data_IF_923832285432
#
_entry.id   IF_923832285432
#
_cell.length_a   1.000
_cell.length_b   1.000
_cell.length_c   1.000
_cell.angle_alpha   90.00
_cell.angle_beta   90.00
_cell.angle_gamma   90.00
#
_symmetry.space_group_name_H-M   'P 1'
#
loop_
_entity.id
_entity.type
_entity.pdbx_description
1 polymer ?
#
# COMPACT_ATOMS: atom_id res chain seq x y z
N UNK A 1 -3.58 -2.54 -15.50
CA UNK A 1 -2.27 -1.00 -14.56
C UNK A 1 -1.24 -1.14 -14.89
N UNK A 2 -0.34 -1.95 -14.60
CA UNK A 2 1.08 -2.10 -14.78
C UNK A 2 1.63 -1.57 -15.96
N UNK A 3 0.79 -2.34 -17.18
CA UNK A 3 0.93 -2.02 -18.71
C UNK A 3 -0.15 -1.14 -19.08
N UNK A 4 -0.57 -0.70 -18.28
CA UNK A 4 -1.38 0.73 -18.70
C UNK A 4 -0.67 1.51 -18.24
N UNK A 5 -0.10 1.54 -17.45
CA UNK A 5 0.84 2.55 -16.93
C UNK A 5 2.37 2.62 -18.05
N UNK A 6 3.09 1.30 -17.88
CA UNK A 6 4.18 1.71 -19.09
C UNK A 6 3.98 2.28 -20.27
N UNK A 7 2.04 2.22 -21.21
CA UNK A 7 1.28 2.65 -22.25
C UNK A 7 2.10 3.68 -21.72
N UNK A 8 1.69 4.57 -21.21
CA UNK A 8 1.38 6.08 -20.56
C UNK A 8 2.79 6.68 -20.67
N UNK A 9 3.42 6.18 -20.29
CA UNK A 9 5.10 6.34 -20.18
C UNK A 9 6.09 6.57 -21.38
N UNK A 10 5.35 5.25 -22.31
CA UNK A 10 5.94 5.29 -23.47
C UNK A 10 5.04 6.27 -24.41
N UNK A 11 4.39 6.25 -24.01
CA UNK A 11 3.25 7.74 -25.44
C UNK A 11 3.62 9.22 -24.75
N UNK A 12 4.30 9.43 -23.64
CA UNK A 12 4.74 10.36 -22.40
C UNK A 12 6.41 10.83 -22.86
N UNK A 13 6.65 9.61 -23.36
CA UNK A 13 8.49 9.82 -24.24
C UNK A 13 9.08 9.46 -22.79
N UNK A 14 8.61 9.24 -21.62
CA UNK A 14 9.39 8.59 -20.34
C UNK A 14 10.08 7.50 -20.19
N UNK A 15 11.44 7.28 -20.77
CA UNK A 15 12.23 5.98 -20.89
C UNK A 15 13.63 5.86 -19.71
N UNK A 16 13.62 7.18 -19.12
CA UNK A 16 14.81 6.54 -18.12
C UNK A 16 14.36 7.33 -16.46
N UNK A 17 15.17 7.51 -15.29
CA UNK A 17 15.03 8.42 -14.73
C UNK A 17 13.42 8.12 -13.61
N UNK A 18 12.90 7.46 -13.43
CA UNK A 18 11.21 7.63 -13.72
C UNK A 18 11.28 7.18 -11.83
N UNK A 19 10.57 8.04 -11.19
CA UNK A 19 10.21 8.15 -9.87
C UNK A 19 9.19 7.86 -9.86
N UNK A 20 9.02 6.14 -8.93
CA UNK A 20 7.05 5.90 -8.84
C UNK A 20 7.04 5.78 -7.39
N UNK A 21 5.75 6.54 -7.14
CA UNK A 21 4.97 6.75 -5.66
C UNK A 21 3.71 5.78 -5.21
N UNK A 22 4.04 4.51 -4.98
CA UNK A 22 2.96 3.51 -5.06
C UNK A 22 2.40 3.76 -3.53
N UNK A 23 0.71 4.16 -3.57
CA UNK A 23 0.38 4.04 -2.31
C UNK A 23 -1.33 2.98 -2.21
N UNK A 24 -1.22 1.99 -1.09
CA UNK A 24 -2.42 0.97 -1.25
C UNK A 24 -2.46 0.44 -2.56
N UNK A 25 -3.53 0.10 -3.03
CA UNK A 25 -3.37 -0.67 -4.39
C UNK A 25 -2.36 -0.02 -5.85
N UNK A 26 -2.32 1.29 -5.57
CA UNK A 26 -1.42 1.65 -6.36
C UNK A 26 0.34 1.10 -5.93
N UNK A 27 0.48 0.45 -4.79
CA UNK A 27 1.97 0.02 -4.14
C UNK A 27 1.96 -1.13 -5.20
N UNK A 28 0.37 -1.99 -5.20
CA UNK A 28 0.97 -3.30 -5.68
C UNK A 28 0.60 -2.84 -7.66
N UNK A 29 0.38 -2.37 -7.76
CA UNK A 29 0.74 -2.07 -9.23
C UNK A 29 1.54 -1.37 -9.88
N UNK A 30 2.58 -0.25 -8.71
CA UNK A 30 3.83 0.29 -8.74
C UNK A 30 4.96 -1.02 -9.02
N UNK A 31 4.73 -2.24 -7.69
CA UNK A 31 5.52 -3.63 -7.54
C UNK A 31 5.64 -4.14 -8.93
N UNK A 32 4.41 -4.13 -9.57
CA UNK A 32 4.12 -4.81 -11.11
C UNK A 32 5.17 -3.95 -12.13
N UNK A 33 4.75 -2.43 -12.04
CA UNK A 33 5.05 -2.05 -12.90
C UNK A 33 7.26 -2.21 -12.88
N UNK A 34 7.73 -1.77 -12.02
CA UNK A 34 8.78 -1.73 -11.27
C UNK A 34 9.84 -3.02 -11.92
N UNK A 35 8.97 -4.66 -11.79
CA UNK A 35 8.97 -5.51 -12.17
C UNK A 35 9.28 -5.59 -14.05
N UNK A 36 8.22 -5.02 -14.68
CA UNK A 36 8.06 -4.86 -15.99
C UNK A 36 9.09 -3.99 -16.58
N UNK A 37 9.23 -3.16 -16.39
CA UNK A 37 10.34 -1.79 -16.75
C UNK A 37 11.42 -1.50 -15.51
N UNK A 38 12.22 -2.50 -15.17
CA UNK A 38 12.86 -2.08 -13.98
C UNK A 38 14.26 -1.03 -14.60
N UNK A 39 14.85 -1.21 -15.73
CA UNK A 39 15.78 -0.23 -16.12
C UNK A 39 15.13 1.19 -16.13
N UNK A 40 13.88 1.23 -16.38
CA UNK A 40 13.44 2.43 -16.40
C UNK A 40 13.08 3.51 -15.51
N UNK A 41 13.18 2.53 -13.99
CA UNK A 41 12.68 3.15 -12.73
C UNK A 41 13.82 3.34 -11.81
N UNK A 42 14.33 5.02 -11.54
CA UNK A 42 15.48 5.68 -10.39
C UNK A 42 15.43 5.16 -9.29
N UNK A 43 13.43 5.35 -8.77
CA UNK A 43 13.75 5.08 -7.24
C UNK A 43 12.03 4.45 -7.31
N UNK A 44 11.58 3.47 -6.09
CA UNK A 44 10.48 3.04 -6.00
C UNK A 44 10.16 3.41 -4.51
N UNK A 45 8.59 4.26 -3.92
CA UNK A 45 7.96 4.31 -2.64
C UNK A 45 6.93 3.65 -2.52
N UNK A 46 7.31 2.78 -2.06
CA UNK A 46 6.05 2.15 -1.48
C UNK A 46 5.43 2.21 0.20
N UNK A 47 4.19 2.63 0.07
CA UNK A 47 3.32 3.74 0.80
C UNK A 47 1.64 2.75 1.54
N UNK A 48 1.53 2.05 2.38
CA UNK A 48 0.47 1.17 3.12
C UNK A 48 0.15 0.22 1.89
N UNK A 49 0.76 -0.38 0.92
CA UNK A 49 0.85 -1.17 0.52
C UNK A 49 1.11 -3.02 0.79
N UNK A 50 0.92 -3.43 0.27
CA UNK A 50 1.73 -5.28 0.01
C UNK A 50 1.89 -5.88 -0.90
N UNK A 51 2.59 -6.96 -1.09
CA UNK A 51 3.14 -7.70 -2.50
C UNK A 51 2.37 -8.60 -2.89
N UNK A 52 0.71 -8.33 -2.40
CA UNK A 52 -0.10 -9.41 -2.58
C UNK A 52 -0.34 -10.11 -1.50
N UNK A 53 -1.34 -10.32 -1.13
CA UNK A 53 -1.61 -11.65 0.09
C UNK A 53 -2.92 -12.20 -0.09
N UNK A 54 -2.67 -13.50 -0.33
CA UNK A 54 -4.47 -13.97 -0.99
C UNK A 54 -4.89 -13.98 0.83
N UNK A 55 -4.52 -13.88 1.72
CA UNK A 55 -5.23 -13.91 3.18
C UNK A 55 -4.91 -12.96 3.67
N UNK A 56 -5.90 -11.50 4.33
CA UNK A 56 -5.87 -10.90 5.59
C UNK A 56 -4.72 -11.33 6.78
N UNK A 57 -4.22 -10.94 7.48
CA UNK A 57 -4.22 -11.06 8.91
C UNK A 57 -5.47 -11.47 9.67
N UNK A 58 -5.85 -12.60 10.35
CA UNK A 58 -6.90 -12.43 11.50
C UNK A 58 -7.14 -11.59 12.21
N UNK A 59 -6.32 -10.62 12.80
CA UNK A 59 -6.01 -9.43 13.26
C UNK A 59 -6.73 -8.79 12.67
N UNK A 60 -6.05 -7.72 11.67
CA UNK A 60 -6.85 -6.81 10.76
C UNK A 60 -7.86 -7.00 10.48
N UNK A 61 -8.64 -8.40 10.04
CA UNK A 61 -10.07 -8.83 10.29
C UNK A 61 -10.58 -8.05 11.33
N UNK A 62 -10.44 -8.44 12.45
CA UNK A 62 -10.78 -8.46 13.43
C UNK A 62 -11.20 -7.01 13.78
N UNK A 63 -9.80 -5.89 13.80
CA UNK A 63 -10.10 -4.85 14.10
C UNK A 63 -10.72 -4.13 13.01
N UNK A 64 -11.13 -4.66 11.56
CA UNK A 64 -11.92 -3.33 10.30
C UNK A 64 -13.16 -3.85 11.21
N UNK A 65 -13.56 -5.16 11.29
CA UNK A 65 -14.82 -5.51 11.99
C UNK A 65 -15.38 -4.76 13.45
N UNK A 66 -14.37 -4.47 14.48
CA UNK A 66 -14.14 -3.53 15.41
C UNK A 66 -14.79 -1.59 15.03
N UNK A 67 -13.79 -1.57 13.92
CA UNK A 67 -13.40 0.04 12.97
C UNK A 67 -15.43 -0.10 12.68
N UNK A 68 -16.07 -0.77 12.07
CA UNK A 68 -17.55 -0.77 12.25
C UNK A 68 -18.59 -0.75 12.67
N UNK A 69 -18.13 -1.24 13.74
CA UNK A 69 -18.81 -1.50 15.17
C UNK A 69 -18.59 -0.32 16.16
N UNK A 70 -17.54 0.76 16.14
CA UNK A 70 -17.08 1.32 17.04
C UNK A 70 -18.29 2.94 16.91
N UNK A 71 -18.89 3.42 18.38
CA UNK A 71 -19.60 4.34 18.30
C UNK A 71 -19.01 5.56 18.34
N UNK A 72 -17.64 5.13 18.55
CA UNK A 72 -17.02 6.57 18.31
C UNK A 72 -15.52 6.96 17.67
N UNK A 73 -15.41 7.96 17.60
CA UNK A 73 -13.50 8.28 17.45
C UNK A 73 -12.34 7.37 17.87
N UNK A 74 -12.62 7.66 19.06
CA UNK A 74 -12.00 6.96 20.00
C UNK A 74 -11.82 5.78 20.27
N UNK A 75 -12.84 4.94 20.19
CA UNK A 75 -12.70 3.87 20.39
C UNK A 75 -12.03 3.31 18.79
N UNK A 76 -12.83 3.52 17.49
CA UNK A 76 -11.22 3.92 16.11
C UNK A 76 -10.37 3.53 16.26
N UNK A 77 -9.61 4.72 17.10
CA UNK A 77 -8.21 4.95 17.26
C UNK A 77 -7.73 3.95 18.09
N UNK A 78 -8.00 4.24 19.46
CA UNK A 78 -7.35 2.22 20.19
C UNK A 78 -7.77 1.28 19.35
N UNK A 79 -8.73 0.76 18.59
CA UNK A 79 -9.01 -0.04 17.83
C UNK A 79 -7.22 -0.17 16.77
N UNK A 80 -7.66 0.52 16.13
CA UNK A 80 -6.09 1.06 15.27
C UNK A 80 -4.68 0.91 16.11
N UNK A 81 -4.55 1.44 17.18
CA UNK A 81 -3.19 1.54 17.88
C UNK A 81 -3.27 0.20 18.52
N UNK A 82 -4.44 -0.69 19.15
CA UNK A 82 -3.84 -2.28 19.34
C UNK A 82 -3.65 -3.55 18.57
N UNK A 83 -3.58 -2.86 16.85
CA UNK A 83 -3.91 -3.77 15.77
C UNK A 83 -2.49 -3.19 15.46
N UNK A 84 -2.07 -1.78 15.64
CA UNK A 84 -0.75 -1.78 14.31
C UNK A 84 0.57 -1.44 15.57
N UNK A 85 0.58 -1.28 16.35
CA UNK A 85 1.69 -0.97 17.59
C UNK A 85 1.94 -2.15 19.30
N UNK A 86 3.03 -2.93 19.30
CA UNK A 86 3.09 -3.47 20.32
C UNK A 86 2.74 -3.22 21.59
N UNK A 87 2.32 -3.34 22.82
CA UNK A 87 1.65 -3.28 23.72
C UNK A 87 2.79 -2.40 24.37
N UNK A 88 3.85 -2.50 24.52
CA UNK A 88 4.88 -1.42 24.91
C UNK A 88 5.00 -0.16 24.54
N UNK A 89 4.67 -0.10 23.20
CA UNK A 89 4.20 1.66 22.32
C UNK A 89 3.01 2.21 23.22
N UNK A 90 2.10 1.47 23.87
CA UNK A 90 1.22 1.89 24.19
C UNK A 90 1.17 2.99 25.42
N UNK A 91 0.53 4.45 25.53
CA UNK A 91 0.57 5.16 26.69
C UNK A 91 -0.71 5.37 27.29
#
# INVERSE_FOLDING_TARGET
MAKDAEELLNHLKWDKDINVVGISMGGMISSELALLIPEKISTLTLCSTTSGRLFYKPAAVSTNLKCIMAKSQSEIINHVIDSLYPEVWKF
#
